data_IF_198273890728
#
_entry.id   IF_198273890728
#
_cell.length_a   1.000
_cell.length_b   1.000
_cell.length_c   1.000
_cell.angle_alpha   90.00
_cell.angle_beta   90.00
_cell.angle_gamma   90.00
#
_symmetry.space_group_name_H-M   'P 1'
#
loop_
_entity.id
_entity.type
_entity.pdbx_description
1 polymer ?
#
# COMPACT_ATOMS: atom_id res chain seq x y z
N UNK A 1 -11.24 -6.13 7.58
CA UNK A 1 -12.27 -6.85 6.74
C UNK A 1 -13.63 -6.93 6.69
N UNK A 2 -14.30 -6.88 5.76
CA UNK A 2 -15.75 -6.89 5.71
C UNK A 2 -16.88 -7.66 6.54
N UNK A 3 -17.94 -7.81 7.08
CA UNK A 3 -19.09 -9.03 7.68
C UNK A 3 -20.06 -7.85 7.29
N UNK A 4 -21.34 -8.40 6.34
CA UNK A 4 -22.25 -7.85 6.21
C UNK A 4 -23.02 -7.48 7.39
N UNK A 5 -24.02 -6.54 7.68
CA UNK A 5 -24.54 -6.42 8.88
C UNK A 5 -25.28 -7.30 9.38
N UNK A 6 -26.53 -8.48 8.63
CA UNK A 6 -27.25 -9.01 8.93
C UNK A 6 -25.99 -10.39 9.59
N UNK A 7 -25.32 -10.87 9.07
CA UNK A 7 -24.49 -11.85 9.70
C UNK A 7 -23.56 -11.66 10.76
N UNK A 8 -23.77 -10.12 11.16
CA UNK A 8 -23.20 -9.46 12.50
C UNK A 8 -24.27 -9.81 13.41
N UNK A 9 -25.34 -9.43 13.03
CA UNK A 9 -26.44 -9.01 13.85
C UNK A 9 -26.32 -10.55 14.42
N UNK A 10 -26.64 -11.85 13.53
CA UNK A 10 -26.90 -13.24 13.86
C UNK A 10 -25.96 -13.33 14.88
N UNK A 11 -24.71 -13.32 14.93
CA UNK A 11 -24.08 -13.78 15.64
C UNK A 11 -23.62 -13.07 17.01
N UNK A 12 -24.32 -11.79 17.13
CA UNK A 12 -24.55 -11.15 18.50
C UNK A 12 -25.19 -11.75 19.13
N UNK A 13 -26.46 -12.00 18.60
CA UNK A 13 -27.86 -12.48 19.04
C UNK A 13 -27.78 -13.92 19.44
N UNK A 14 -26.84 -14.77 18.85
CA UNK A 14 -27.01 -16.18 18.91
C UNK A 14 -25.48 -16.85 20.16
N UNK A 15 -25.06 -15.79 20.43
CA UNK A 15 -24.00 -15.69 21.21
C UNK A 15 -22.56 -17.03 20.48
N UNK A 16 -22.87 -17.29 19.66
CA UNK A 16 -21.88 -18.14 18.98
C UNK A 16 -20.70 -17.27 18.53
N UNK A 17 -19.72 -17.87 19.21
CA UNK A 17 -18.36 -17.07 19.35
C UNK A 17 -17.73 -16.81 18.21
N UNK A 18 -17.53 -15.09 18.38
CA UNK A 18 -16.87 -14.15 17.31
C UNK A 18 -15.80 -14.82 16.75
N UNK A 19 -15.27 -16.01 17.28
CA UNK A 19 -14.19 -16.86 16.64
C UNK A 19 -14.08 -17.82 15.63
N UNK A 20 -15.69 -18.00 15.60
CA UNK A 20 -15.89 -18.84 13.95
C UNK A 20 -15.73 -17.88 12.73
N UNK A 21 -16.52 -16.40 13.11
CA UNK A 21 -16.94 -15.76 11.69
C UNK A 21 -15.42 -15.29 10.91
N UNK A 22 -15.59 -15.49 9.96
CA UNK A 22 -14.79 -15.04 8.86
C UNK A 22 -15.20 -13.81 7.81
N UNK A 23 -14.49 -12.86 8.39
CA UNK A 23 -14.73 -11.82 6.94
C UNK A 23 -14.65 -12.20 6.00
N UNK A 24 -15.27 -11.21 4.76
CA UNK A 24 -15.08 -11.76 3.05
C UNK A 24 -13.68 -11.60 2.61
N UNK A 25 -13.07 -10.96 3.37
CA UNK A 25 -11.74 -10.69 2.81
C UNK A 25 -10.87 -12.24 3.57
N UNK A 26 -11.25 -12.38 4.77
CA UNK A 26 -10.83 -13.59 5.42
C UNK A 26 -11.28 -14.97 4.68
N UNK A 27 -12.69 -14.97 4.15
CA UNK A 27 -13.10 -16.05 3.67
C UNK A 27 -12.63 -15.90 2.32
N UNK A 28 -12.36 -15.33 1.25
CA UNK A 28 -11.63 -15.10 0.21
C UNK A 28 -10.44 -16.08 0.22
N UNK A 29 -9.64 -15.51 0.78
CA UNK A 29 -8.13 -15.89 1.67
C UNK A 29 -8.52 -17.30 1.77
N UNK A 30 -8.83 -17.99 3.24
CA UNK A 30 -9.20 -19.24 3.00
C UNK A 30 -9.54 -19.95 1.48
N UNK A 31 -10.29 -19.08 0.78
CA UNK A 31 -10.67 -20.01 -0.43
C UNK A 31 -9.80 -20.34 -1.84
N UNK A 32 -9.17 -19.02 -1.75
CA UNK A 32 -8.34 -19.08 -2.75
C UNK A 32 -6.55 -19.25 -2.93
N UNK A 33 -6.32 -19.44 -1.84
CA UNK A 33 -5.02 -19.84 -1.43
C UNK A 33 -3.88 -18.52 -2.01
N UNK A 34 -4.21 -17.37 -2.17
CA UNK A 34 -3.17 -16.92 -2.43
C UNK A 34 -2.17 -15.18 -1.77
N UNK A 35 -2.01 -16.48 -0.71
CA UNK A 35 -0.73 -15.53 -0.26
C UNK A 35 0.10 -16.46 -0.28
N UNK A 36 0.78 -16.81 -1.18
CA UNK A 36 2.32 -17.20 -1.14
C UNK A 36 3.07 -16.10 0.00
N UNK A 37 3.85 -17.15 1.41
CA UNK A 37 4.53 -16.45 1.93
C UNK A 37 6.18 -15.76 0.83
N UNK A 38 5.30 -14.66 0.13
CA UNK A 38 6.51 -14.04 -0.36
C UNK A 38 7.25 -13.26 0.19
N UNK A 39 8.14 -14.11 0.59
CA UNK A 39 9.62 -13.32 1.17
C UNK A 39 10.32 -12.86 -0.02
N UNK A 40 10.09 -12.06 -0.15
CA UNK A 40 11.22 -11.12 -1.38
C UNK A 40 12.19 -10.63 -0.66
N UNK A 41 13.34 -11.46 -1.55
CA UNK A 41 14.64 -11.54 -1.25
C UNK A 41 14.85 -10.04 -1.67
N UNK A 42 15.77 -8.97 -0.50
CA UNK A 42 15.95 -7.89 -0.21
C UNK A 42 16.59 -7.51 -1.68
N UNK A 43 17.86 -8.86 -1.84
CA UNK A 43 18.66 -8.89 -3.17
C UNK A 43 18.06 -8.63 -4.33
N UNK A 44 16.80 -9.40 -4.81
CA UNK A 44 16.16 -9.59 -5.70
C UNK A 44 15.47 -8.12 -5.98
N UNK A 45 15.05 -7.68 -5.07
CA UNK A 45 14.43 -6.17 -5.08
C UNK A 45 14.48 -5.37 -5.53
N UNK A 46 16.13 -4.86 -4.88
CA UNK A 46 17.33 -4.01 -5.78
C UNK A 46 17.67 -4.56 -6.82
N UNK A 47 17.72 -5.64 -7.33
CA UNK A 47 17.53 -5.88 -8.68
C UNK A 47 16.60 -5.56 -9.49
N UNK A 48 15.58 -5.17 -9.04
CA UNK A 48 14.40 -5.02 -9.92
C UNK A 48 14.71 -3.57 -9.98
N UNK A 49 14.80 -2.76 -9.16
CA UNK A 49 14.73 -1.15 -9.09
C UNK A 49 16.04 -0.59 -9.95
N UNK A 50 17.28 -2.05 -9.73
CA UNK A 50 18.34 -1.20 -10.55
C UNK A 50 18.20 -1.45 -11.94
N UNK A 51 17.03 -2.34 -12.88
CA UNK A 51 16.49 -2.15 -13.84
C UNK A 51 15.57 -1.14 -14.35
N UNK A 52 15.09 -0.81 -13.52
CA UNK A 52 13.99 0.39 -13.50
C UNK A 52 14.40 1.37 -13.84
N UNK A 53 15.72 1.62 -12.69
CA UNK A 53 16.27 3.03 -12.68
C UNK A 53 17.04 2.89 -14.16
N UNK A 54 17.68 1.89 -14.86
CA UNK A 54 18.13 1.84 -15.93
C UNK A 54 17.41 1.97 -17.37
N UNK A 55 15.93 2.10 -17.27
CA UNK A 55 15.09 2.78 -18.53
C UNK A 55 14.68 4.15 -17.74
N UNK A 56 14.28 4.90 -18.92
CA UNK A 56 13.78 6.37 -18.59
C UNK A 56 12.45 5.85 -18.90
N UNK A 57 11.44 5.97 -17.96
CA UNK A 57 10.19 5.73 -16.95
C UNK A 57 9.71 6.41 -16.21
N UNK A 58 8.31 6.56 -16.42
CA UNK A 58 7.28 7.26 -15.57
C UNK A 58 7.19 6.34 -14.50
N UNK A 59 7.30 6.51 -13.09
CA UNK A 59 7.04 5.84 -12.06
C UNK A 59 5.93 6.28 -11.07
N UNK A 60 4.97 5.05 -11.18
CA UNK A 60 4.20 5.93 -10.39
C UNK A 60 3.91 5.23 -8.91
N UNK A 61 4.02 5.94 -7.95
CA UNK A 61 3.88 5.28 -7.00
C UNK A 61 2.77 5.55 -5.77
N UNK A 62 1.68 4.27 -5.96
CA UNK A 62 0.51 4.34 -5.14
C UNK A 62 0.93 4.52 -3.50
N UNK A 63 0.73 5.29 -2.80
CA UNK A 63 0.54 5.21 -1.46
C UNK A 63 -0.37 4.80 -0.85
N UNK A 64 -0.41 4.00 -0.12
CA UNK A 64 -1.43 4.25 1.44
C UNK A 64 -1.48 5.66 2.00
N UNK A 65 -2.99 6.25 1.92
CA UNK A 65 -3.15 7.69 2.61
C UNK A 65 -3.69 7.74 4.09
N UNK A 66 -3.71 6.19 4.61
CA UNK A 66 -3.88 5.54 5.89
C UNK A 66 -2.60 5.10 6.68
N UNK A 67 -1.80 4.39 6.06
CA UNK A 67 -0.64 4.52 6.41
C UNK A 67 1.07 4.15 5.42
N UNK A 68 1.00 6.28 5.29
CA UNK A 68 2.42 6.36 4.48
C UNK A 68 3.51 6.06 4.65
N UNK A 69 3.79 5.83 6.22
CA UNK A 69 4.99 5.20 6.47
C UNK A 69 5.27 3.93 6.13
N UNK A 70 4.34 3.20 5.95
CA UNK A 70 4.66 1.76 5.40
C UNK A 70 4.47 1.59 4.30
N UNK A 71 4.02 2.85 3.42
CA UNK A 71 3.93 2.78 1.72
C UNK A 71 5.05 3.21 1.53
N UNK A 72 6.18 4.10 1.98
CA UNK A 72 7.17 4.48 1.43
C UNK A 72 8.37 3.83 2.10
N UNK A 73 8.55 3.27 0.99
CA UNK A 73 10.32 2.50 1.53
C UNK A 73 11.28 3.55 1.21
N UNK A 74 12.85 2.94 1.90
CA UNK A 74 13.55 3.88 1.86
C UNK A 74 14.36 3.53 0.84
N UNK A 75 14.18 2.06 0.02
CA UNK A 75 14.55 1.51 -1.54
C UNK A 75 14.24 2.55 -2.66
N UNK A 76 13.11 3.19 -2.19
CA UNK A 76 12.96 4.31 -3.56
C UNK A 76 14.03 4.85 -3.67
N UNK A 77 14.59 5.59 -2.76
CA UNK A 77 15.58 7.09 -2.91
C UNK A 77 16.63 5.93 -4.16
N UNK A 78 16.67 4.98 -4.23
CA UNK A 78 17.45 4.40 -5.52
C UNK A 78 17.21 4.96 -6.76
N UNK A 79 15.59 4.96 -6.83
CA UNK A 79 14.88 5.30 -8.29
C UNK A 79 15.28 6.99 -8.68
N UNK A 80 15.72 7.57 -7.49
CA UNK A 80 15.85 9.15 -7.47
C UNK A 80 17.28 9.32 -7.80
N UNK A 81 17.44 9.34 -9.01
CA UNK A 81 19.18 10.12 -9.09
C UNK A 81 19.44 10.98 -8.14
N UNK A 82 19.83 11.06 -7.06
CA UNK A 82 20.15 12.34 -6.00
C UNK A 82 21.82 12.76 -6.80
N UNK A 83 22.40 12.21 -7.29
CA UNK A 83 23.59 12.30 -7.94
C UNK A 83 23.49 12.66 -9.42
N UNK A 84 22.74 13.78 -9.60
CA UNK A 84 23.05 14.50 -10.73
C UNK A 84 24.71 15.08 -11.24
N UNK A 85 25.74 13.95 -11.60
CA UNK A 85 26.43 14.72 -12.00
C UNK A 85 27.04 14.19 -13.34
N UNK A 86 26.66 15.03 -14.49
CA UNK A 86 27.12 15.56 -15.80
C UNK A 86 27.12 14.74 -16.75
N UNK A 87 26.67 13.29 -17.04
CA UNK A 87 26.59 12.83 -18.23
C UNK A 87 25.14 11.89 -18.65
N UNK A 88 24.76 12.67 -18.99
CA UNK A 88 23.60 12.54 -20.45
C UNK A 88 22.35 11.64 -19.65
N UNK A 89 22.12 11.34 -18.99
CA UNK A 89 20.86 10.45 -18.82
C UNK A 89 20.01 11.08 -17.91
N UNK A 90 18.54 12.03 -18.30
CA UNK A 90 17.52 12.39 -17.60
C UNK A 90 16.88 11.63 -16.54
N UNK A 91 16.64 11.83 -15.43
CA UNK A 91 15.97 11.43 -14.01
C UNK A 91 14.72 10.92 -14.29
N UNK A 92 14.42 9.65 -13.76
CA UNK A 92 13.27 9.42 -14.17
C UNK A 92 12.12 10.11 -12.91
N UNK A 93 10.52 10.40 -13.90
CA UNK A 93 10.00 10.92 -13.26
C UNK A 93 9.28 10.14 -12.20
N UNK A 94 8.88 10.41 -10.99
CA UNK A 94 8.14 9.88 -10.23
C UNK A 94 6.67 11.08 -9.77
N UNK A 95 5.61 9.88 -9.84
CA UNK A 95 4.10 10.53 -9.44
C UNK A 95 3.96 9.79 -8.31
N UNK A 96 3.54 10.74 -7.22
CA UNK A 96 2.92 9.78 -6.00
C UNK A 96 1.45 10.11 -6.03
N UNK A 97 0.94 8.80 -6.09
CA UNK A 97 -0.60 8.51 -6.03
C UNK A 97 -1.09 8.14 -4.58
N UNK A 98 -2.02 9.12 -3.71
CA UNK A 98 -2.62 8.44 -2.56
C UNK A 98 -3.87 7.88 -2.82
N UNK A 99 -3.99 6.79 -2.28
CA UNK A 99 -4.93 5.85 -2.20
C UNK A 99 -5.77 5.65 -0.88
N UNK A 100 -7.20 5.60 -1.24
CA UNK A 100 -8.20 5.56 -0.39
C UNK A 100 -8.51 6.95 0.66
N UNK A 101 -8.55 7.60 -0.62
CA UNK A 101 -8.77 9.76 -0.57
C UNK A 101 -10.10 9.65 0.25
N UNK A 102 -11.62 8.92 0.34
CA UNK A 102 -12.68 8.44 0.60
C UNK A 102 -12.66 8.53 1.94
N UNK A 103 -11.68 7.58 2.77
CA UNK A 103 -11.38 7.49 4.19
C UNK A 103 -10.85 8.58 4.87
N UNK A 104 -10.28 9.78 4.12
CA UNK A 104 -9.93 11.31 4.74
C UNK A 104 -11.41 11.56 5.65
N UNK A 105 -11.29 12.65 6.59
CA UNK A 105 -12.26 13.41 7.14
C UNK A 105 -12.01 14.62 6.11
N UNK A 106 -13.47 14.20 5.54
CA UNK A 106 -13.87 15.86 4.98
C UNK A 106 -13.23 17.19 5.95
N UNK A 107 -12.38 18.20 5.57
CA UNK A 107 -11.76 18.89 6.04
C UNK A 107 -12.99 19.50 6.58
N UNK A 108 -13.05 19.56 8.17
CA UNK A 108 -13.44 20.80 8.93
C UNK A 108 -12.05 21.43 9.32
N UNK A 109 -10.99 21.36 9.13
CA UNK A 109 -10.41 22.18 10.07
C UNK A 109 -10.12 23.54 9.74
N UNK A 110 -10.61 23.74 11.12
CA UNK A 110 -10.45 25.65 11.52
C UNK A 110 -8.88 25.32 11.72
N UNK A 111 -8.28 25.88 10.42
CA UNK A 111 -6.89 26.40 10.13
C UNK A 111 -6.69 27.73 11.38
N UNK A 112 -6.37 26.90 12.41
CA UNK A 112 -5.81 27.58 14.00
C UNK A 112 -4.30 27.10 13.73
N UNK A 113 -3.52 27.89 12.39
CA UNK A 113 -2.00 28.17 12.49
C UNK A 113 -1.87 29.78 13.61
N UNK A 114 -1.24 29.25 14.80
CA UNK A 114 -0.74 30.24 15.63
C UNK A 114 0.96 30.56 15.48
#
# INVERSE_FOLDING_TARGET
GFIPVEIYKHYLSTNLQKRTSQCQRCSLFSYTNPISHCQVNEHIYRDILTEIKRKRALIILIVDLLDITNSISRSWTHLVDQTTDYHNTSPNIIFVLGNKVDLLPKCRFVCNYK
#
